data_IF_990078724900
#
_entry.id   IF_990078724900
#
_cell.length_a   1.000
_cell.length_b   1.000
_cell.length_c   1.000
_cell.angle_alpha   90.00
_cell.angle_beta   90.00
_cell.angle_gamma   90.00
#
_symmetry.space_group_name_H-M   'P 1'
#
loop_
_entity.id
_entity.type
_entity.pdbx_description
1 polymer ?
#
# COMPACT_ATOMS: atom_id res chain seq x y z
N UNK A 1 -88.57 22.29 138.28
CA UNK A 1 -87.73 21.73 137.16
C UNK A 1 -88.08 21.37 135.99
N UNK A 2 -89.09 20.99 135.55
CA UNK A 2 -90.25 20.85 133.89
C UNK A 2 -89.78 22.23 133.19
N UNK A 3 -90.58 23.58 133.34
CA UNK A 3 -90.53 24.67 132.84
C UNK A 3 -89.53 25.09 132.13
N UNK A 4 -88.10 24.92 132.16
CA UNK A 4 -86.69 25.29 131.52
C UNK A 4 -86.45 24.38 130.67
N UNK A 5 -86.57 23.55 130.41
CA UNK A 5 -86.72 22.35 128.90
C UNK A 5 -87.14 22.77 127.73
N UNK A 6 -88.20 23.83 128.20
CA UNK A 6 -88.66 24.25 126.34
C UNK A 6 -88.28 25.30 125.45
N UNK A 7 -87.78 26.13 126.30
CA UNK A 7 -87.25 27.66 126.01
C UNK A 7 -85.80 27.39 125.02
N UNK A 8 -84.67 26.60 125.09
CA UNK A 8 -83.57 27.06 124.54
C UNK A 8 -83.67 25.36 123.82
N UNK A 9 -83.04 25.54 122.12
CA UNK A 9 -82.78 24.18 121.62
C UNK A 9 -81.49 23.67 122.03
N UNK A 10 -81.54 21.98 121.94
CA UNK A 10 -80.38 20.99 122.30
C UNK A 10 -78.89 21.19 121.76
N UNK A 11 -79.03 21.96 120.85
CA UNK A 11 -78.14 22.84 119.84
C UNK A 11 -76.80 23.97 120.56
N UNK A 12 -78.01 25.10 121.12
CA UNK A 12 -77.90 26.16 121.98
C UNK A 12 -77.05 25.44 123.53
N UNK A 13 -77.78 24.62 123.84
CA UNK A 13 -77.36 24.22 125.21
C UNK A 13 -75.78 23.07 125.48
N UNK A 14 -75.79 23.20 124.26
CA UNK A 14 -74.57 22.12 123.85
C UNK A 14 -72.96 23.45 123.49
N UNK A 15 -73.49 24.39 122.42
CA UNK A 15 -72.34 25.22 122.37
C UNK A 15 -72.06 26.32 122.98
N UNK A 16 -73.21 26.28 124.21
CA UNK A 16 -73.04 27.61 125.33
C UNK A 16 -73.50 27.15 126.90
N UNK A 17 -72.67 26.21 127.77
CA UNK A 17 -73.43 25.23 128.38
C UNK A 17 -73.03 26.50 129.79
N UNK A 18 -72.64 27.58 129.57
CA UNK A 18 -72.27 28.30 130.91
C UNK A 18 -73.45 29.33 130.62
N UNK A 19 -73.81 29.78 129.86
CA UNK A 19 -75.36 30.37 129.66
C UNK A 19 -76.71 29.89 130.44
N UNK A 20 -76.79 28.55 130.00
CA UNK A 20 -77.79 27.12 130.71
C UNK A 20 -77.77 27.40 131.84
N UNK A 21 -76.70 27.29 132.55
CA UNK A 21 -76.05 26.87 133.84
C UNK A 21 -76.53 28.16 134.69
N UNK A 22 -76.34 29.42 134.12
CA UNK A 22 -76.86 30.69 134.31
C UNK A 22 -78.11 31.17 134.95
N UNK A 23 -79.07 30.59 133.62
CA UNK A 23 -80.47 30.49 133.59
C UNK A 23 -81.09 29.77 134.61
N UNK A 24 -80.53 28.73 134.76
CA UNK A 24 -80.88 27.71 135.95
C UNK A 24 -80.96 27.55 136.92
N UNK A 25 -79.83 28.37 137.28
CA UNK A 25 -79.45 29.15 138.75
C UNK A 25 -80.44 30.44 139.11
N UNK A 26 -80.85 31.41 137.90
CA UNK A 26 -81.58 32.52 138.37
C UNK A 26 -83.01 31.85 138.87
N UNK A 27 -84.12 31.02 138.18
CA UNK A 27 -84.51 30.53 138.40
C UNK A 27 -84.75 29.79 139.31
N UNK A 28 -83.81 29.03 140.13
CA UNK A 28 -84.33 28.38 140.91
C UNK A 28 -83.65 28.46 142.34
N UNK A 29 -82.95 29.93 142.10
CA UNK A 29 -82.15 30.64 143.70
C UNK A 29 -83.47 31.07 144.59
N UNK A 30 -84.57 31.77 143.99
CA UNK A 30 -85.48 32.15 144.81
C UNK A 30 -86.23 30.71 145.43
N UNK A 31 -86.51 29.38 144.94
CA UNK A 31 -87.28 28.22 145.13
C UNK A 31 -86.27 27.94 146.58
N UNK A 32 -85.44 27.59 146.11
CA UNK A 32 -84.13 27.09 147.30
C UNK A 32 -84.31 27.86 148.23
N UNK A 33 -84.14 29.17 148.33
CA UNK A 33 -83.82 30.29 148.73
C UNK A 33 -85.08 29.81 150.13
N UNK A 34 -86.03 29.69 149.96
CA UNK A 34 -87.14 29.35 150.62
C UNK A 34 -87.41 28.31 151.72
N UNK A 35 -86.77 27.51 151.24
CA UNK A 35 -86.12 26.62 151.87
C UNK A 35 -85.29 26.56 152.88
N UNK A 36 -84.35 28.10 153.51
CA UNK A 36 -83.61 28.22 153.52
C UNK A 36 -81.98 27.11 153.01
N UNK A 37 -81.75 27.16 151.85
CA UNK A 37 -80.61 26.20 151.51
C UNK A 37 -80.56 27.55 149.97
N UNK A 38 -78.45 27.70 149.93
CA UNK A 38 -78.01 28.40 149.06
C UNK A 38 -77.43 27.35 147.82
N UNK A 39 -77.70 28.22 147.06
CA UNK A 39 -76.68 27.44 145.62
C UNK A 39 -75.02 27.86 145.56
N UNK A 40 -74.25 27.42 145.91
CA UNK A 40 -72.76 27.66 145.51
C UNK A 40 -72.13 27.62 144.46
N UNK A 41 -72.64 26.43 143.77
CA UNK A 41 -72.32 26.52 142.61
C UNK A 41 -73.23 25.58 141.74
N UNK A 42 -73.72 25.83 139.97
CA UNK A 42 -74.20 24.78 139.55
C UNK A 42 -73.56 24.96 138.37
N UNK A 43 -72.65 23.24 137.79
CA UNK A 43 -72.04 23.08 137.06
C UNK A 43 -73.05 21.59 136.32
N UNK A 44 -72.81 21.83 134.73
CA UNK A 44 -73.51 20.57 133.87
C UNK A 44 -72.19 20.00 133.80
N UNK A 45 -72.43 18.42 134.42
CA UNK A 45 -71.61 17.56 133.80
C UNK A 45 -71.32 16.77 133.05
N UNK A 46 -72.30 16.22 132.34
CA UNK A 46 -72.50 15.69 131.45
C UNK A 46 -74.16 15.70 130.57
N UNK A 47 -74.38 16.05 129.25
CA UNK A 47 -75.54 16.44 128.27
C UNK A 47 -75.46 14.90 127.28
N UNK A 48 -76.53 14.41 127.91
CA UNK A 48 -76.55 12.84 127.17
C UNK A 48 -77.70 13.33 126.39
N UNK A 49 -77.92 12.32 125.16
CA UNK A 49 -78.93 12.20 124.25
C UNK A 49 -79.40 10.97 124.31
N UNK A 50 -80.22 10.28 124.45
CA UNK A 50 -81.28 8.97 124.52
C UNK A 50 -81.31 9.27 122.33
N UNK A 51 -81.29 9.61 121.74
CA UNK A 51 -81.87 9.70 120.19
C UNK A 51 -80.56 10.18 119.15
N UNK A 52 -79.38 9.92 120.24
CA UNK A 52 -78.31 9.98 119.17
C UNK A 52 -78.13 11.38 118.09
N UNK A 53 -78.64 12.34 118.35
CA UNK A 53 -78.75 13.81 117.64
C UNK A 53 -77.62 14.37 117.32
N UNK A 54 -76.62 14.62 118.24
CA UNK A 54 -75.09 15.27 118.36
C UNK A 54 -74.23 14.56 117.79
N UNK A 55 -74.21 12.69 117.64
CA UNK A 55 -73.11 12.28 116.89
C UNK A 55 -73.91 12.56 115.32
N UNK A 56 -74.68 12.64 114.74
CA UNK A 56 -74.67 12.75 113.56
C UNK A 56 -74.44 13.91 113.27
N UNK A 57 -74.73 15.36 114.20
CA UNK A 57 -73.99 16.63 113.73
C UNK A 57 -72.67 16.62 113.55
N UNK A 58 -72.11 16.24 114.41
CA UNK A 58 -70.77 15.82 114.00
C UNK A 58 -69.89 15.06 113.04
N UNK A 59 -70.56 13.57 112.74
CA UNK A 59 -70.50 13.11 111.28
C UNK A 59 -71.08 14.07 110.10
N UNK A 60 -71.44 15.02 110.09
CA UNK A 60 -72.00 15.99 109.14
C UNK A 60 -71.08 16.90 108.90
N UNK A 61 -70.75 17.47 110.10
CA UNK A 61 -69.33 18.56 109.78
C UNK A 61 -68.10 17.58 109.69
N UNK A 62 -67.65 16.63 110.19
CA UNK A 62 -66.83 15.75 109.87
C UNK A 62 -66.69 15.57 108.23
N UNK A 63 -67.88 15.20 107.72
CA UNK A 63 -67.85 15.37 106.49
C UNK A 63 -67.63 15.67 105.18
N UNK A 64 -67.92 17.06 106.04
CA UNK A 64 -68.10 18.37 105.23
C UNK A 64 -66.18 18.64 105.01
N UNK A 65 -65.55 19.05 105.95
CA UNK A 65 -63.94 19.19 106.31
C UNK A 65 -63.75 18.33 105.45
N UNK A 66 -64.12 16.74 105.46
CA UNK A 66 -63.08 15.69 105.10
C UNK A 66 -63.07 16.04 103.23
N UNK A 67 -64.41 16.15 102.73
CA UNK A 67 -64.87 16.73 101.10
C UNK A 67 -63.87 17.61 101.02
N UNK A 68 -64.10 18.78 101.88
CA UNK A 68 -63.22 20.42 101.44
C UNK A 68 -61.40 20.37 101.70
N UNK A 69 -61.13 19.12 102.32
CA UNK A 69 -60.02 18.78 102.56
C UNK A 69 -59.52 17.81 100.79
N UNK A 70 -60.20 16.80 100.57
CA UNK A 70 -60.17 16.05 99.30
C UNK A 70 -60.21 17.17 98.16
N UNK A 71 -60.67 18.01 97.88
CA UNK A 71 -61.04 18.82 96.92
C UNK A 71 -59.70 19.68 97.11
N UNK A 72 -59.50 20.10 98.21
CA UNK A 72 -58.03 20.65 97.90
C UNK A 72 -56.63 20.11 97.42
N UNK A 73 -56.52 19.07 98.60
CA UNK A 73 -55.80 17.76 97.77
C UNK A 73 -55.75 17.75 96.37
N UNK A 74 -56.99 17.09 95.66
CA UNK A 74 -57.20 17.11 94.33
C UNK A 74 -57.03 18.29 93.53
N UNK A 75 -56.98 19.87 93.76
CA UNK A 75 -56.80 21.05 92.79
C UNK A 75 -55.52 20.76 93.67
N UNK A 76 -54.57 21.05 94.38
CA UNK A 76 -53.19 21.15 94.53
C UNK A 76 -52.99 19.90 94.03
N UNK A 77 -53.09 18.64 93.33
CA UNK A 77 -52.35 18.00 92.52
C UNK A 77 -52.79 18.07 91.15
N UNK A 78 -53.72 18.32 90.73
CA UNK A 78 -54.51 18.95 89.55
C UNK A 78 -53.22 20.14 89.07
N UNK A 79 -52.93 21.27 89.62
CA UNK A 79 -52.61 22.46 89.03
C UNK A 79 -51.00 22.20 89.38
N UNK A 80 -50.29 21.20 90.03
CA UNK A 80 -48.59 20.52 90.18
C UNK A 80 -48.61 19.67 88.60
N UNK A 81 -49.58 18.55 88.73
CA UNK A 81 -49.80 17.70 87.22
C UNK A 81 -49.81 18.71 85.77
N UNK A 82 -50.56 19.80 86.25
CA UNK A 82 -50.57 20.88 84.55
C UNK A 82 -49.15 21.86 84.82
N UNK A 83 -48.59 21.98 85.68
CA UNK A 83 -47.08 22.97 85.94
C UNK A 83 -46.04 21.66 85.49
N UNK A 84 -46.10 20.89 85.95
CA UNK A 84 -45.32 19.67 85.48
C UNK A 84 -45.15 19.44 84.08
N UNK A 85 -46.58 18.69 83.31
CA UNK A 85 -46.96 18.55 81.92
C UNK A 85 -46.66 19.84 81.04
N UNK A 86 -46.52 21.26 82.06
CA UNK A 86 -45.80 22.49 80.84
C UNK A 86 -44.44 22.40 80.99
N UNK A 87 -44.00 22.76 82.01
CA UNK A 87 -42.51 22.26 82.50
C UNK A 87 -41.92 21.11 81.72
N UNK A 88 -42.42 19.74 81.19
CA UNK A 88 -41.75 19.14 80.31
C UNK A 88 -42.33 19.38 79.16
N UNK A 89 -42.84 19.49 78.62
CA UNK A 89 -43.41 20.36 77.41
C UNK A 89 -41.85 20.84 76.75
N UNK A 90 -42.34 22.63 77.61
CA UNK A 90 -41.48 23.14 77.53
C UNK A 90 -39.90 22.76 77.11
N UNK A 91 -39.39 21.88 78.58
CA UNK A 91 -37.93 21.00 78.25
C UNK A 91 -38.05 20.23 76.44
N UNK A 92 -38.75 20.10 76.47
CA UNK A 92 -38.61 18.63 75.15
C UNK A 92 -38.96 19.76 74.18
N UNK A 93 -39.57 20.66 74.16
CA UNK A 93 -38.95 21.58 73.04
C UNK A 93 -38.01 22.54 72.81
N UNK A 94 -37.32 22.55 73.99
CA UNK A 94 -35.51 22.88 74.15
C UNK A 94 -34.70 21.83 74.13
N UNK A 95 -34.96 20.65 74.10
CA UNK A 95 -34.18 19.47 73.66
C UNK A 95 -34.42 19.41 72.04
N UNK A 96 -35.23 19.54 71.53
CA UNK A 96 -35.51 18.88 70.29
C UNK A 96 -35.50 20.31 69.00
N UNK A 97 -34.91 21.26 69.98
CA UNK A 97 -34.55 22.52 68.83
C UNK A 97 -33.10 22.37 68.99
N UNK A 98 -32.38 21.62 69.93
CA UNK A 98 -31.26 21.84 70.22
C UNK A 98 -30.79 20.38 68.88
N UNK A 99 -31.07 19.79 69.50
CA UNK A 99 -31.33 18.13 68.69
C UNK A 99 -30.92 18.42 66.81
N UNK A 100 -32.29 19.52 66.54
CA UNK A 100 -32.09 19.99 65.29
C UNK A 100 -31.00 20.74 64.84
N UNK A 101 -30.41 21.65 65.41
CA UNK A 101 -29.42 23.01 65.44
C UNK A 101 -27.93 21.33 65.32
N UNK A 102 -27.89 20.76 66.21
CA UNK A 102 -26.66 19.94 66.20
C UNK A 102 -26.88 19.45 64.62
N UNK A 103 -27.91 18.06 64.86
CA UNK A 103 -27.82 17.62 63.26
C UNK A 103 -27.98 18.76 62.17
N UNK A 104 -28.45 19.88 61.80
CA UNK A 104 -27.97 20.78 60.80
C UNK A 104 -26.41 21.01 60.96
N UNK A 105 -26.43 21.72 62.29
CA UNK A 105 -25.06 21.88 62.24
C UNK A 105 -23.71 20.61 61.23
N UNK A 106 -24.08 18.99 61.78
CA UNK A 106 -23.55 18.34 61.53
C UNK A 106 -23.35 17.57 59.99
N UNK A 107 -25.25 18.33 59.22
CA UNK A 107 -24.96 17.63 58.25
C UNK A 107 -24.11 19.12 57.40
N UNK A 108 -24.19 20.17 57.74
CA UNK A 108 -23.63 21.74 56.67
C UNK A 108 -22.07 21.07 57.11
N UNK A 109 -21.56 21.22 58.16
CA UNK A 109 -20.40 20.09 58.43
C UNK A 109 -19.66 19.30 57.40
N UNK A 110 -20.32 18.20 57.57
CA UNK A 110 -20.73 16.81 56.43
C UNK A 110 -20.48 17.21 54.95
N UNK A 111 -21.37 18.38 54.63
CA UNK A 111 -21.37 18.86 53.01
C UNK A 111 -20.01 19.67 52.24
N UNK A 112 -19.83 20.69 54.01
CA UNK A 112 -18.65 21.43 53.75
C UNK A 112 -17.15 20.24 53.16
N UNK A 113 -16.96 19.40 54.14
CA UNK A 113 -16.15 18.55 54.32
C UNK A 113 -16.40 17.51 52.68
N UNK A 114 -17.13 16.96 52.48
CA UNK A 114 -17.19 16.43 51.21
C UNK A 114 -17.16 17.70 49.79
N UNK A 115 -17.20 18.99 50.20
CA UNK A 115 -17.23 19.57 49.27
C UNK A 115 -15.46 19.66 48.75
N UNK A 116 -15.21 20.09 50.14
CA UNK A 116 -13.49 20.09 49.82
C UNK A 116 -12.98 18.74 49.90
N UNK A 117 -13.27 17.52 50.11
CA UNK A 117 -12.70 16.27 49.54
C UNK A 117 -12.87 16.31 47.87
N UNK A 118 -13.98 16.82 47.50
CA UNK A 118 -14.14 16.95 46.21
C UNK A 118 -13.22 17.35 45.42
N UNK A 119 -12.97 18.85 45.45
CA UNK A 119 -12.05 19.89 45.46
C UNK A 119 -10.55 19.57 45.34
N UNK A 120 -9.89 18.76 46.45
CA UNK A 120 -8.89 18.32 46.46
C UNK A 120 -8.38 17.15 45.73
N UNK A 121 -9.63 15.90 45.93
CA UNK A 121 -9.58 14.94 44.64
C UNK A 121 -9.66 15.33 43.07
N UNK A 122 -10.33 16.00 42.85
CA UNK A 122 -10.12 16.98 41.45
C UNK A 122 -8.87 17.47 41.21
N UNK A 123 -8.31 18.38 41.93
CA UNK A 123 -6.95 19.27 42.46
C UNK A 123 -5.89 17.74 42.13
N UNK A 124 -5.83 16.98 42.84
CA UNK A 124 -5.35 15.82 43.03
C UNK A 124 -5.08 14.95 41.44
N UNK A 125 -6.21 14.82 40.89
CA UNK A 125 -6.42 13.95 39.65
C UNK A 125 -6.01 14.55 38.47
N UNK A 126 -6.29 16.49 38.34
CA UNK A 126 -5.64 16.79 37.43
C UNK A 126 -4.02 17.21 37.38
N UNK A 127 -3.78 17.28 39.02
CA UNK A 127 -2.08 16.50 39.04
C UNK A 127 -1.43 15.89 38.73
N UNK A 128 -1.83 14.66 38.52
CA UNK A 128 -1.88 13.29 38.14
C UNK A 128 -1.76 13.46 36.79
N UNK A 129 -2.76 13.52 35.68
CA UNK A 129 -3.50 13.98 34.69
C UNK A 129 -2.13 14.77 33.53
N UNK A 130 -1.60 15.82 34.65
CA UNK A 130 -0.75 16.77 34.15
C UNK A 130 0.49 16.25 34.11
N UNK A 131 0.71 15.51 35.34
CA UNK A 131 2.23 14.87 35.60
C UNK A 131 2.46 13.93 33.90
N UNK A 132 1.22 12.60 34.02
CA UNK A 132 1.31 12.08 33.29
C UNK A 132 1.27 12.42 31.40
N UNK A 133 0.79 13.71 31.40
CA UNK A 133 0.69 14.07 29.88
C UNK A 133 2.03 15.06 29.73
N UNK A 134 2.74 15.37 31.03
CA UNK A 134 4.00 16.19 30.88
C UNK A 134 5.20 14.95 30.28
N UNK A 135 5.36 13.79 30.92
CA UNK A 135 6.02 12.52 31.24
C UNK A 135 5.70 12.23 29.59
N UNK A 136 4.29 12.18 29.11
CA UNK A 136 4.47 11.42 27.48
C UNK A 136 4.89 12.58 26.48
N UNK A 137 4.57 13.95 26.47
CA UNK A 137 5.42 14.73 25.77
C UNK A 137 6.96 14.87 25.53
N UNK A 138 7.14 14.62 27.12
CA UNK A 138 8.94 14.49 27.07
C UNK A 138 9.58 12.88 26.58
N UNK A 139 8.64 12.35 26.59
CA UNK A 139 8.66 10.43 25.61
C UNK A 139 8.39 11.12 24.63
N UNK A 140 7.64 11.43 24.22
CA UNK A 140 7.26 12.04 22.44
C UNK A 140 8.66 12.50 21.81
N UNK A 141 9.03 13.77 22.74
CA UNK A 141 10.38 14.03 22.55
C UNK A 141 11.63 13.52 22.23
N UNK A 142 11.77 12.75 23.05
CA UNK A 142 12.98 11.81 23.34
C UNK A 142 13.05 11.08 22.01
N UNK A 143 11.64 10.01 21.64
CA UNK A 143 11.32 9.45 21.00
C UNK A 143 11.47 10.18 19.40
N UNK A 144 11.65 11.25 19.01
CA UNK A 144 11.31 11.98 17.81
C UNK A 144 13.30 12.86 17.87
N UNK A 145 13.85 12.30 18.54
CA UNK A 145 15.16 12.74 19.10
C UNK A 145 16.01 11.47 18.52
N UNK A 146 15.32 10.36 19.04
CA UNK A 146 16.09 8.92 18.70
C UNK A 146 15.74 8.76 17.05
N UNK A 147 14.63 9.07 16.53
CA UNK A 147 14.26 8.71 14.92
C UNK A 147 15.50 9.54 14.50
N UNK A 148 15.60 10.34 15.03
CA UNK A 148 16.86 11.62 14.20
C UNK A 148 18.31 10.91 14.16
N UNK A 149 18.88 10.86 15.33
CA UNK A 149 19.84 9.81 15.14
C UNK A 149 20.01 8.76 14.48
N UNK A 150 18.44 7.93 14.58
CA UNK A 150 19.02 6.12 13.47
C UNK A 150 18.48 7.01 12.27
N UNK A 151 17.84 8.19 11.64
CA UNK A 151 18.23 8.76 10.59
C UNK A 151 19.59 8.98 10.03
N UNK A 152 20.42 9.77 10.94
CA UNK A 152 21.68 10.38 10.83
C UNK A 152 22.38 9.06 10.78
N UNK A 153 22.38 7.66 11.94
CA UNK A 153 23.51 6.84 11.18
C UNK A 153 22.87 5.97 10.24
N UNK A 154 21.87 5.54 9.72
CA UNK A 154 21.41 4.97 8.33
C UNK A 154 21.72 6.27 7.44
N UNK A 155 21.93 7.40 7.45
CA UNK A 155 22.45 8.03 6.61
C UNK A 155 23.92 7.88 6.11
N UNK A 156 24.68 8.21 7.43
CA UNK A 156 26.13 7.53 7.29
C UNK A 156 26.37 6.04 6.92
N UNK A 157 25.78 5.36 7.23
CA UNK A 157 26.19 4.18 6.58
C UNK A 157 25.78 3.49 5.24
N UNK A 158 24.45 4.54 4.58
CA UNK A 158 24.53 4.36 3.26
C UNK A 158 25.50 4.96 2.23
N UNK A 159 26.22 6.39 3.34
CA UNK A 159 27.34 7.44 2.81
C UNK A 159 28.57 6.34 2.57
N UNK A 160 28.64 5.45 3.78
CA UNK A 160 29.85 4.64 3.61
C UNK A 160 29.80 3.63 2.14
N UNK A 161 28.89 3.34 2.49
CA UNK A 161 28.07 1.56 1.29
C UNK A 161 28.44 2.72 0.14
N UNK A 162 28.09 3.50 -0.06
CA UNK A 162 28.62 4.71 -1.43
C UNK A 162 29.80 4.18 -1.93
N UNK A 163 30.50 5.13 -0.63
CA UNK A 163 32.31 5.27 -0.98
C UNK A 163 32.59 3.90 -1.40
N UNK A 164 32.29 2.80 -0.62
CA UNK A 164 32.56 1.26 -0.87
C UNK A 164 32.39 0.85 -2.28
N UNK A 165 30.98 0.98 -2.73
CA UNK A 165 30.71 1.15 -3.90
C UNK A 165 31.83 1.49 -4.91
N UNK A 166 32.11 3.08 -5.07
CA UNK A 166 32.66 3.80 -5.68
C UNK A 166 34.23 3.10 -5.86
N UNK A 167 34.80 2.57 -4.99
CA UNK A 167 36.08 2.56 -4.48
C UNK A 167 36.31 0.94 -5.61
N UNK A 168 34.91 -0.13 -5.21
CA UNK A 168 34.78 -1.26 -5.82
C UNK A 168 34.78 -0.96 -7.60
N UNK A 169 34.01 -0.30 -7.83
CA UNK A 169 33.60 0.04 -9.05
C UNK A 169 34.94 0.63 -9.74
N UNK A 170 36.12 1.14 -9.30
CA UNK A 170 37.52 1.82 -9.27
C UNK A 170 37.96 0.60 -9.57
N UNK A 171 38.44 -0.41 -8.44
CA UNK A 171 38.69 -1.93 -8.41
C UNK A 171 38.49 -2.86 -9.52
N UNK A 172 36.89 -2.81 -10.27
CA UNK A 172 36.43 -3.36 -11.49
C UNK A 172 37.06 -2.64 -12.95
N UNK A 173 36.97 -1.56 -12.82
CA UNK A 173 37.62 -0.79 -13.60
C UNK A 173 39.17 -1.26 -13.86
N UNK A 174 39.69 -0.81 -13.16
CA UNK A 174 41.66 -1.37 -13.37
C UNK A 174 41.88 -2.64 -13.22
N UNK A 175 41.01 -3.28 -12.49
CA UNK A 175 41.67 -4.95 -12.90
C UNK A 175 40.15 -5.68 -13.91
N UNK A 176 39.04 -5.86 -14.65
CA UNK A 176 39.06 -6.34 -15.39
C UNK A 176 38.60 -5.67 -16.74
N UNK A 177 37.93 -4.07 -16.58
CA UNK A 177 37.52 -3.16 -17.93
C UNK A 177 39.09 -2.81 -18.48
N UNK A 178 40.44 -2.23 -17.90
CA UNK A 178 41.22 -1.82 -18.61
C UNK A 178 41.73 -3.09 -19.05
N UNK A 179 42.35 -4.28 -18.33
CA UNK A 179 42.90 -5.40 -19.30
C UNK A 179 42.12 -5.86 -20.52
N UNK A 180 40.92 -5.53 -20.47
CA UNK A 180 39.64 -6.31 -21.44
C UNK A 180 39.91 -5.24 -22.76
N UNK A 181 40.01 -4.03 -22.42
CA UNK A 181 40.31 -3.03 -23.57
C UNK A 181 41.09 -3.23 -23.80
N UNK A 182 42.74 -3.56 -23.21
CA UNK A 182 43.68 -3.46 -24.08
C UNK A 182 44.15 -4.60 -24.38
N UNK A 183 43.19 -5.55 -24.61
CA UNK A 183 43.44 -6.96 -24.95
C UNK A 183 42.19 -6.70 -26.54
N UNK A 184 41.37 -6.22 -26.42
CA UNK A 184 40.21 -5.53 -27.45
C UNK A 184 40.75 -4.98 -28.31
N UNK A 185 41.97 -3.81 -28.08
CA UNK A 185 42.64 -3.07 -28.91
C UNK A 185 43.49 -3.59 -29.28
N UNK A 186 44.52 -4.66 -28.80
CA UNK A 186 45.86 -5.39 -29.28
C UNK A 186 45.10 -6.37 -30.76
N UNK A 187 44.05 -6.98 -30.05
CA UNK A 187 43.22 -8.04 -31.33
C UNK A 187 42.63 -6.89 -32.53
N UNK A 188 42.03 -6.25 -32.05
CA UNK A 188 42.11 -4.90 -32.98
C UNK A 188 42.90 -4.74 -34.27
N UNK A 189 44.27 -4.51 -33.38
CA UNK A 189 45.05 -3.99 -34.46
C UNK A 189 45.76 -4.74 -35.40
N UNK A 190 46.09 -6.48 -34.46
CA UNK A 190 45.72 -7.59 -35.18
C UNK A 190 44.76 -7.56 -36.30
N UNK A 191 44.02 -7.74 -35.98
CA UNK A 191 42.63 -8.11 -37.09
C UNK A 191 42.47 -7.23 -38.13
N UNK A 192 43.33 -5.93 -37.89
CA UNK A 192 43.30 -4.72 -39.20
C UNK A 192 44.94 -5.06 -39.53
N UNK A 193 45.88 -5.41 -39.28
CA UNK A 193 47.05 -5.57 -39.61
C UNK A 193 47.24 -6.88 -40.51
N UNK A 194 46.14 -7.66 -40.29
CA UNK A 194 46.07 -9.53 -41.05
C UNK A 194 45.03 -8.71 -42.17
N UNK A 195 43.92 -7.52 -42.26
CA UNK A 195 43.11 -7.46 -43.09
C UNK A 195 44.02 -6.35 -44.14
N UNK A 196 44.75 -5.58 -43.65
CA UNK A 196 45.44 -4.51 -44.92
C UNK A 196 46.61 -5.50 -45.62
N UNK A 197 47.51 -6.77 -44.45
CA UNK A 197 47.84 -7.60 -45.38
C UNK A 197 47.27 -8.76 -46.27
N UNK A 198 46.05 -8.62 -46.12
CA UNK A 198 45.47 -9.82 -47.06
C UNK A 198 44.49 -8.96 -48.31
N UNK A 199 44.65 -8.11 -48.49
CA UNK A 199 44.11 -6.67 -49.14
C UNK A 199 45.45 -6.17 -50.14
N UNK A 200 46.33 -6.10 -49.15
CA UNK A 200 47.95 -5.67 -50.16
C UNK A 200 48.27 -6.92 -50.89
N UNK A 201 48.37 -8.55 -50.26
CA UNK A 201 48.90 -9.24 -51.01
C UNK A 201 48.02 -9.80 -52.06
N UNK A 202 46.58 -9.70 -52.21
CA UNK A 202 45.43 -9.77 -52.87
C UNK A 202 45.94 -8.58 -54.50
N UNK A 203 45.83 -7.36 -53.60
CA UNK A 203 46.23 -6.39 -54.60
C UNK A 203 47.26 -6.64 -55.78
N UNK A 204 48.75 -7.10 -54.85
CA UNK A 204 49.97 -7.54 -55.01
C UNK A 204 49.93 -8.92 -56.30
N UNK A 205 49.08 -9.76 -55.91
CA UNK A 205 48.22 -10.86 -56.74
C UNK A 205 47.67 -10.59 -57.95
N UNK A 206 47.26 -9.18 -57.71
CA UNK A 206 45.61 -8.94 -59.01
C UNK A 206 46.74 -8.33 -60.02
N UNK A 207 48.05 -7.51 -59.41
CA UNK A 207 48.96 -6.63 -60.53
C UNK A 207 50.02 -7.44 -60.80
N UNK A 208 50.23 -8.73 -60.13
CA UNK A 208 50.87 -9.94 -61.00
C UNK A 208 50.38 -10.10 -61.78
N UNK A 209 48.85 -10.60 -61.72
CA UNK A 209 48.57 -11.63 -63.33
C UNK A 209 48.02 -10.51 -64.15
N UNK A 210 47.78 -9.13 -63.67
CA UNK A 210 47.87 -8.14 -64.98
C UNK A 210 48.99 -7.91 -65.94
N UNK A 211 50.47 -7.89 -64.93
CA UNK A 211 51.50 -7.79 -65.80
C UNK A 211 51.98 -9.35 -66.54
N UNK A 212 51.64 -9.83 -66.02
CA UNK A 212 51.76 -11.61 -66.70
C UNK A 212 50.66 -11.42 -68.05
N UNK A 213 49.52 -10.82 -67.81
CA UNK A 213 48.22 -11.10 -68.70
C UNK A 213 48.38 -9.93 -70.11
N UNK A 214 49.59 -9.20 -69.72
CA UNK A 214 49.87 -7.66 -70.50
C UNK A 214 50.90 -8.21 -71.26
N UNK A 215 52.03 -9.30 -70.78
CA UNK A 215 53.43 -9.77 -71.17
C UNK A 215 52.38 -10.53 -72.32
N UNK A 216 51.87 -12.01 -71.69
CA UNK A 216 51.24 -12.97 -72.39
C UNK A 216 50.34 -12.29 -73.66
N UNK A 217 49.96 -10.73 -73.49
CA UNK A 217 48.84 -10.68 -74.99
C UNK A 217 50.01 -9.76 -75.68
N UNK A 218 50.91 -9.54 -75.23
CA UNK A 218 52.21 -8.61 -76.26
C UNK A 218 52.44 -9.61 -76.87
N UNK A 219 53.06 -10.39 -76.27
CA UNK A 219 53.90 -11.88 -76.77
C UNK A 219 53.03 -12.53 -78.40
N UNK A 220 51.76 -12.78 -77.61
CA UNK A 220 50.80 -13.10 -78.53
C UNK A 220 50.31 -12.40 -79.80
N UNK A 221 50.54 -11.06 -79.08
CA UNK A 221 50.28 -10.03 -80.52
C UNK A 221 51.04 -9.87 -81.13
N UNK A 222 52.76 -9.65 -80.69
CA UNK A 222 53.65 -10.33 -81.80
C UNK A 222 53.85 -11.60 -82.99
N UNK A 223 53.88 -12.42 -82.06
CA UNK A 223 53.10 -13.56 -82.90
C UNK A 223 52.30 -13.61 -83.99
N UNK A 224 50.99 -13.10 -83.80
CA UNK A 224 50.31 -12.82 -84.69
C UNK A 224 50.65 -11.79 -85.65
N UNK A 225 51.02 -10.55 -85.43
CA UNK A 225 52.60 -9.83 -86.43
C UNK A 225 52.98 -10.60 -87.10
N UNK A 226 53.72 -11.11 -87.06
CA UNK A 226 54.86 -12.07 -87.10
C UNK A 226 54.09 -13.02 -88.52
N UNK A 227 52.74 -13.47 -87.90
CA UNK A 227 52.20 -14.64 -88.78
C UNK A 227 51.58 -13.49 -89.92
N UNK A 228 50.72 -12.56 -89.75
CA UNK A 228 50.26 -11.37 -90.59
C UNK A 228 51.29 -11.57 -91.82
N UNK A 229 52.55 -10.51 -91.50
CA UNK A 229 53.94 -10.41 -92.44
C UNK A 229 53.99 -11.70 -92.88
N UNK A 230 54.43 -12.84 -91.88
CA UNK A 230 54.45 -14.38 -93.02
C UNK A 230 52.99 -13.99 -94.51
N UNK A 231 52.08 -14.14 -93.87
CA UNK A 231 50.71 -14.00 -94.56
C UNK A 231 51.20 -13.46 -96.07
N UNK A 232 51.56 -11.66 -95.86
CA UNK A 232 51.12 -11.06 -96.45
C UNK A 232 52.70 -10.95 -97.35
N UNK A 233 54.02 -11.65 -96.88
CA UNK A 233 55.26 -12.08 -97.93
C UNK A 233 54.58 -12.98 -98.47
N UNK A 234 53.94 -14.15 -97.85
CA UNK A 234 53.67 -15.12 -98.87
C UNK A 234 52.32 -14.75 -100.10
N UNK A 235 51.49 -13.34 -99.67
CA UNK A 235 50.89 -12.78 -100.62
C UNK A 235 51.21 -11.84 -101.54
N UNK A 236 52.39 -11.24 -101.29
CA UNK A 236 53.19 -10.89 -102.63
C UNK A 236 54.23 -11.57 -103.00
N UNK A 237 54.80 -12.34 -102.71
CA UNK A 237 55.16 -13.92 -103.22
C UNK A 237 54.36 -13.99 -104.66
N UNK A 238 52.79 -14.63 -104.11
CA UNK A 238 52.31 -14.83 -104.62
C UNK A 238 51.41 -14.32 -105.88
N UNK A 239 51.51 -12.57 -105.74
CA UNK A 239 50.92 -11.52 -106.87
C UNK A 239 52.48 -11.44 -107.38
N UNK A 240 54.09 -11.50 -107.29
CA UNK A 240 54.66 -11.39 -108.36
C UNK A 240 54.92 -12.84 -108.96
N UNK A 241 54.24 -14.07 -108.49
CA UNK A 241 54.09 -15.02 -109.59
C UNK A 241 53.04 -15.42 -110.37
N UNK A 242 52.49 -14.45 -111.25
CA UNK A 242 51.14 -14.10 -112.08
C UNK A 242 51.23 -15.46 -112.86
N UNK A 243 50.19 -15.90 -113.41
CA UNK A 243 49.39 -17.14 -113.58
C UNK A 243 50.40 -18.57 -113.76
N UNK A 244 51.68 -18.68 -113.39
CA UNK A 244 52.35 -19.33 -113.30
C UNK A 244 52.06 -20.25 -111.91
N UNK A 245 51.91 -19.44 -110.82
CA UNK A 245 51.76 -20.03 -109.47
C UNK A 245 50.41 -20.45 -109.49
N UNK A 246 49.42 -19.97 -110.16
CA UNK A 246 48.23 -20.46 -109.74
C UNK A 246 47.85 -22.19 -110.59
N UNK A 247 48.42 -21.95 -111.94
CA UNK A 247 48.59 -23.31 -112.65
C UNK A 247 49.71 -24.60 -111.69
N UNK A 248 50.65 -24.29 -110.75
CA UNK A 248 51.49 -24.97 -110.12
C UNK A 248 50.51 -25.01 -108.75
N UNK A 249 49.70 -24.46 -108.18
CA UNK A 249 49.04 -24.85 -107.11
C UNK A 249 48.04 -25.50 -107.44
N UNK A 250 47.42 -25.89 -108.67
CA UNK A 250 46.42 -26.51 -109.37
C UNK A 250 47.21 -27.88 -109.66
N UNK A 251 48.52 -27.75 -109.84
CA UNK A 251 48.93 -29.07 -110.21
C UNK A 251 49.44 -29.43 -108.70
N UNK A 252 49.68 -28.68 -107.66
CA UNK A 252 49.94 -29.90 -106.08
C UNK A 252 48.52 -29.82 -105.50
N UNK A 253 47.81 -28.99 -106.05
CA UNK A 253 46.56 -29.34 -105.64
C UNK A 253 45.48 -30.34 -105.72
N UNK A 254 45.90 -30.77 -107.19
CA UNK A 254 45.51 -32.48 -108.26
C UNK A 254 45.65 -33.50 -107.74
N UNK A 255 47.30 -33.57 -106.75
CA UNK A 255 47.56 -35.21 -106.17
C UNK A 255 46.35 -35.20 -105.03
N UNK A 256 45.95 -33.84 -104.14
CA UNK A 256 45.20 -34.33 -102.85
C UNK A 256 43.40 -34.34 -103.90
N UNK A 257 43.10 -33.65 -104.49
CA UNK A 257 41.78 -33.82 -105.28
C UNK A 257 41.56 -35.59 -105.74
N UNK A 258 42.78 -36.08 -106.28
CA UNK A 258 42.86 -37.62 -106.83
C UNK A 258 42.83 -37.77 -106.11
N UNK A 259 43.63 -37.61 -104.85
CA UNK A 259 43.55 -38.89 -103.42
C UNK A 259 41.87 -38.92 -102.98
N UNK A 260 41.18 -37.62 -102.92
CA UNK A 260 39.54 -37.62 -102.13
C UNK A 260 39.12 -38.40 -103.40
N UNK A 261 39.07 -38.26 -104.66
CA UNK A 261 38.67 -38.75 -105.70
C UNK A 261 38.80 -40.13 -105.87
N UNK A 262 40.66 -40.86 -105.98
CA UNK A 262 40.62 -41.86 -105.74
C UNK A 262 40.21 -42.76 -104.55
N UNK A 263 40.14 -42.25 -103.61
CA UNK A 263 39.91 -42.89 -102.05
C UNK A 263 38.39 -43.94 -102.26
N UNK A 264 37.40 -43.78 -103.36
CA UNK A 264 36.39 -44.56 -103.60
C UNK A 264 37.08 -45.48 -104.66
N UNK A 265 38.04 -45.53 -105.34
CA UNK A 265 38.34 -46.39 -105.78
C UNK A 265 39.60 -47.54 -105.63
N UNK A 266 40.17 -46.74 -105.01
CA UNK A 266 41.39 -47.46 -104.22
C UNK A 266 40.65 -48.74 -102.83
N UNK A 267 39.31 -48.30 -102.82
CA UNK A 267 38.58 -48.91 -101.58
C UNK A 267 37.86 -50.18 -102.37
N UNK A 268 37.62 -50.10 -103.79
CA UNK A 268 37.06 -51.53 -104.66
C UNK A 268 37.83 -52.42 -104.87
N UNK A 269 38.55 -53.34 -104.17
CA UNK A 269 39.51 -54.40 -104.27
C UNK A 269 39.19 -55.69 -104.67
N UNK A 270 37.78 -55.69 -105.57
CA UNK A 270 37.18 -57.14 -106.24
C UNK A 270 35.86 -56.46 -107.03
N UNK A 271 36.03 -56.28 -108.61
CA UNK A 271 34.74 -56.26 -109.22
C UNK A 271 34.71 -58.13 -109.23
N UNK A 272 33.83 -58.66 -108.89
CA UNK A 272 33.33 -60.28 -109.47
C UNK A 272 32.34 -59.74 -110.79
N UNK A 273 33.27 -59.67 -111.77
CA UNK A 273 32.45 -60.46 -113.23
C UNK A 273 31.36 -61.69 -112.58
N UNK A 274 30.11 -61.31 -112.27
CA UNK A 274 29.09 -62.71 -112.41
C UNK A 274 28.54 -62.17 -113.88
N UNK A 275 28.87 -63.68 -114.70
CA UNK A 275 28.40 -63.48 -116.17
C UNK A 275 26.62 -63.47 -116.34
N UNK A 276 26.37 -62.46 -116.75
CA UNK A 276 25.40 -63.30 -118.24
C UNK A 276 25.17 -61.92 -119.23
N UNK A 277 25.79 -62.51 -120.54
CA UNK A 277 25.18 -61.81 -121.49
C UNK A 277 25.00 -60.14 -121.92
N UNK A 278 25.82 -59.41 -122.33
CA UNK A 278 25.42 -58.31 -123.59
C UNK A 278 26.62 -56.92 -122.90
N UNK A 279 27.75 -56.51 -123.41
CA UNK A 279 28.47 -55.01 -123.78
C UNK A 279 27.12 -54.21 -124.45
N UNK A 280 27.08 -53.34 -123.46
CA UNK A 280 27.16 -51.48 -124.39
C UNK A 280 25.99 -50.70 -123.90
N UNK A 281 26.04 -50.61 -122.61
CA UNK A 281 24.76 -49.88 -121.93
C UNK A 281 25.49 -48.47 -120.91
N UNK A 282 26.69 -48.90 -120.15
CA UNK A 282 26.84 -48.15 -118.94
C UNK A 282 27.87 -47.25 -118.54
N UNK A 283 28.44 -46.84 -119.89
CA UNK A 283 29.64 -46.27 -120.24
C UNK A 283 28.70 -44.76 -120.56
N UNK A 284 27.57 -44.30 -120.71
CA UNK A 284 26.80 -42.76 -120.72
C UNK A 284 25.95 -42.56 -119.61
N UNK A 285 25.87 -43.35 -118.44
CA UNK A 285 25.93 -43.09 -117.10
C UNK A 285 26.29 -42.23 -116.21
N UNK A 286 27.66 -42.70 -116.46
CA UNK A 286 29.08 -42.34 -115.51
C UNK A 286 29.15 -40.99 -115.66
N UNK A 287 29.15 -40.78 -117.41
CA UNK A 287 29.86 -38.90 -117.34
C UNK A 287 28.59 -37.96 -117.20
N UNK A 288 27.25 -38.53 -116.79
CA UNK A 288 26.63 -37.73 -116.34
C UNK A 288 26.49 -37.27 -114.94
N UNK A 289 26.86 -37.92 -114.24
CA UNK A 289 27.27 -38.05 -112.70
C UNK A 289 28.16 -37.40 -111.94
N UNK A 290 29.39 -36.83 -113.01
CA UNK A 290 30.05 -35.83 -112.04
C UNK A 290 30.26 -34.53 -112.26
N UNK A 291 29.04 -33.72 -112.51
CA UNK A 291 28.89 -32.42 -112.53
C UNK A 291 28.30 -31.97 -111.04
N UNK A 292 27.17 -32.47 -110.63
CA UNK A 292 26.50 -32.10 -109.29
C UNK A 292 27.31 -33.10 -108.08
N UNK A 293 28.27 -33.63 -108.32
CA UNK A 293 28.92 -34.22 -106.94
C UNK A 293 29.78 -33.30 -106.69
N UNK A 294 30.41 -32.87 -107.45
CA UNK A 294 31.55 -31.37 -107.13
C UNK A 294 31.26 -30.35 -106.36
N UNK A 295 30.00 -29.82 -106.83
CA UNK A 295 28.91 -28.41 -105.89
C UNK A 295 29.12 -28.87 -104.68
N UNK A 296 28.54 -29.92 -104.23
CA UNK A 296 28.11 -30.03 -102.80
C UNK A 296 29.64 -30.29 -102.19
N UNK A 297 30.54 -31.07 -102.43
CA UNK A 297 31.56 -31.20 -102.46
C UNK A 297 32.36 -30.26 -101.75
N UNK A 298 33.02 -29.77 -102.24
CA UNK A 298 33.57 -28.08 -102.82
C UNK A 298 32.87 -26.83 -102.55
N UNK A 299 32.00 -26.33 -102.40
CA UNK A 299 31.07 -25.55 -102.07
C UNK A 299 31.14 -24.03 -102.99
N UNK A 300 32.06 -24.09 -104.04
CA UNK A 300 32.78 -23.22 -104.91
C UNK A 300 32.38 -23.23 -106.42
N UNK A 301 31.48 -21.80 -106.42
CA UNK A 301 30.91 -22.11 -108.02
C UNK A 301 32.17 -21.39 -108.99
N UNK A 302 32.72 -21.39 -109.78
CA UNK A 302 33.99 -21.54 -110.71
C UNK A 302 32.74 -20.48 -111.33
N UNK A 303 31.87 -20.16 -111.88
CA UNK A 303 31.55 -19.13 -112.60
C UNK A 303 30.98 -17.92 -112.08
N UNK A 304 31.60 -18.06 -110.56
CA UNK A 304 32.03 -16.04 -110.21
C UNK A 304 32.60 -16.01 -109.63
N UNK A 305 33.81 -16.67 -110.12
CA UNK A 305 35.44 -16.37 -109.97
C UNK A 305 35.70 -15.85 -111.35
N UNK A 306 35.54 -16.02 -112.64
CA UNK A 306 36.00 -15.91 -113.83
C UNK A 306 35.45 -14.11 -113.95
N UNK A 307 34.28 -13.90 -113.26
CA UNK A 307 33.96 -12.36 -113.13
C UNK A 307 34.80 -11.95 -112.56
N UNK A 308 35.71 -11.58 -111.67
CA UNK A 308 36.55 -10.97 -109.83
C UNK A 308 37.99 -10.84 -111.05
N UNK A 309 38.48 -11.29 -112.30
CA UNK A 309 39.91 -11.04 -112.88
C UNK A 309 39.66 -10.15 -113.92
N UNK A 310 38.73 -8.79 -114.43
CA UNK A 310 38.49 -7.71 -114.88
C UNK A 310 38.01 -6.79 -113.96
N UNK A 311 38.78 -5.69 -113.38
CA UNK A 311 38.41 -4.76 -112.99
C UNK A 311 37.83 -3.50 -113.34
N UNK A 312 36.98 -2.42 -112.12
CA UNK A 312 37.02 -1.35 -112.08
C UNK A 312 37.11 -1.22 -110.49
N UNK A 313 38.15 0.08 -110.13
CA UNK A 313 38.57 1.07 -109.48
C UNK A 313 37.25 1.28 -108.33
N UNK A 314 38.47 1.59 -107.10
CA UNK A 314 38.13 2.49 -106.18
C UNK A 314 37.13 2.10 -104.88
N UNK A 315 38.15 1.87 -103.35
CA UNK A 315 37.81 1.85 -102.25
C UNK A 315 37.21 3.26 -102.11
N UNK A 316 36.56 3.82 -101.05
CA UNK A 316 36.77 4.42 -99.85
C UNK A 316 36.62 3.73 -98.48
N UNK A 317 37.32 3.98 -97.82
CA UNK A 317 37.18 3.91 -96.17
C UNK A 317 36.13 4.81 -95.72
N UNK A 318 35.03 4.81 -94.80
CA UNK A 318 34.28 4.91 -93.65
C UNK A 318 33.55 3.62 -92.59
N UNK A 319 33.68 4.36 -91.40
CA UNK A 319 33.60 5.40 -90.57
C UNK A 319 33.54 5.03 -89.47
N UNK A 320 34.38 5.69 -88.21
CA UNK A 320 33.82 5.33 -86.33
C UNK A 320 32.08 5.47 -86.71
N UNK A 321 31.25 4.33 -86.19
CA UNK A 321 29.93 4.58 -85.37
C UNK A 321 29.99 4.10 -84.13
N UNK A 322 30.15 5.16 -83.10
CA UNK A 322 29.86 4.57 -81.58
C UNK A 322 28.12 4.14 -81.73
N UNK A 323 27.86 2.90 -80.98
CA UNK A 323 26.74 2.45 -80.26
C UNK A 323 27.10 2.45 -78.92
N UNK A 324 26.24 3.29 -78.26
CA UNK A 324 26.09 3.25 -76.62
C UNK A 324 24.58 2.02 -76.52
N UNK A 325 24.82 1.68 -75.93
CA UNK A 325 24.16 0.23 -75.55
C UNK A 325 22.94 0.92 -74.47
N UNK A 326 21.49 1.37 -75.12
CA UNK A 326 20.16 1.03 -74.21
C UNK A 326 19.54 -0.02 -74.11
N UNK A 327 19.49 -0.36 -73.23
CA UNK A 327 18.72 -1.75 -73.00
C UNK A 327 16.81 -1.40 -73.54
N UNK A 328 16.25 -2.65 -74.51
CA UNK A 328 14.70 -3.01 -74.27
C UNK A 328 14.75 -3.70 -75.16
#
# INVERSE_FOLDING_TARGET
>A
MLLLKGTLTVEEVYKDRDQFAGLVREVAAPDVGRMGIEILSFTIKDVYDDVQYLASLGKAQTAAVKRDADIGVAQANRDAGIQEAECEKTAMDVKYAMDTKIEDNARMYKLQKAQFDQEVNTAKAESALAYELQAAKIKQKIRNEEIQIEVVERRKQIEVEQQEILRREEELIATVRLPAEAEAYRLQTIAEGKRTQTVEAAKADGERIKVLGLAEAHAIGDVGKADAERMLAKAKVYKQYGDAAIMALVLEALPKIAAEVSAPLAKTDEIVMVGDTGATGDIARLAGAIPPAVRTLTGLDLTHVLKRLNPPEDLPSSGLKKKEVTAC
#
